data_IF_291872323254
#
_entry.id   IF_291872323254
#
_cell.length_a   1.000
_cell.length_b   1.000
_cell.length_c   1.000
_cell.angle_alpha   90.00
_cell.angle_beta   90.00
_cell.angle_gamma   90.00
#
_symmetry.space_group_name_H-M   'P 1'
#
loop_
_entity.id
_entity.type
_entity.pdbx_description
1 polymer ?
#
# COMPACT_ATOMS: atom_id res chain seq x y z
N UNK A 1 6.29 6.10 -6.49
CA UNK A 1 7.06 6.17 -5.52
C UNK A 1 8.44 6.01 -5.24
N UNK A 2 8.79 7.07 -4.56
CA UNK A 2 10.01 7.64 -3.91
C UNK A 2 10.32 7.05 -2.63
N UNK A 3 12.09 6.29 -2.48
CA UNK A 3 11.90 5.86 -1.38
C UNK A 3 13.55 6.69 -0.93
N UNK A 4 13.33 6.80 0.88
CA UNK A 4 14.59 7.39 1.46
C UNK A 4 15.88 6.08 1.42
N UNK A 5 16.54 6.13 0.82
CA UNK A 5 17.81 4.80 0.64
C UNK A 5 18.36 5.03 2.39
N UNK A 6 18.49 5.97 3.29
CA UNK A 6 18.98 6.15 4.29
C UNK A 6 18.16 4.94 5.91
N UNK A 7 17.02 4.55 5.69
CA UNK A 7 16.57 4.15 6.55
C UNK A 7 17.02 2.74 6.06
N UNK A 8 17.70 2.28 7.11
CA UNK A 8 17.58 0.72 7.06
C UNK A 8 16.40 -0.36 7.17
N UNK A 9 16.32 -1.00 6.90
CA UNK A 9 15.18 -1.89 6.82
C UNK A 9 13.47 -2.17 5.97
N UNK A 10 14.01 -0.61 5.10
CA UNK A 10 12.62 0.60 4.40
C UNK A 10 12.24 -0.83 3.20
N UNK A 11 13.19 -1.61 2.68
CA UNK A 11 13.19 -2.04 1.60
C UNK A 11 12.10 -3.73 2.53
N UNK A 12 12.65 -3.97 3.25
CA UNK A 12 11.96 -4.90 3.69
C UNK A 12 10.40 -4.81 3.93
N UNK A 13 10.22 -3.89 4.65
CA UNK A 13 8.90 -3.51 4.85
C UNK A 13 8.03 -3.20 3.48
N UNK A 14 8.46 -2.86 2.64
CA UNK A 14 7.83 -2.51 1.28
C UNK A 14 7.75 -3.70 0.57
N UNK A 15 8.35 -5.05 0.94
CA UNK A 15 8.16 -6.06 0.47
C UNK A 15 7.13 -6.89 1.05
N UNK A 16 7.25 -6.65 2.35
CA UNK A 16 5.75 -6.43 2.59
C UNK A 16 4.33 -5.77 2.57
N UNK A 17 4.58 -4.74 2.05
CA UNK A 17 3.51 -4.53 1.44
C UNK A 17 3.07 -4.82 0.64
N UNK A 18 3.79 -5.09 -0.63
CA UNK A 18 3.75 -6.41 -1.60
C UNK A 18 2.98 -7.46 -1.72
N UNK A 19 3.55 -7.99 -0.21
CA UNK A 19 2.91 -9.21 -0.26
C UNK A 19 1.65 -9.53 0.30
N UNK A 20 1.22 -8.28 0.80
CA UNK A 20 -0.04 -8.16 1.47
C UNK A 20 -1.31 -7.70 0.50
N UNK A 21 -0.27 -6.52 -0.35
CA UNK A 21 -1.31 -6.39 -1.45
C UNK A 21 -1.94 -7.86 -2.78
N UNK A 22 -0.61 -8.21 -2.65
CA UNK A 22 -1.11 -9.53 -3.47
C UNK A 22 -1.91 -10.81 -2.72
N UNK A 23 -1.67 -11.17 -1.31
CA UNK A 23 -2.94 -11.63 0.03
C UNK A 23 -4.14 -10.64 -0.57
N UNK A 24 -4.62 -9.43 -0.76
CA UNK A 24 -5.76 -8.80 -1.11
C UNK A 24 -5.91 -9.44 -2.47
N UNK A 25 -5.49 -9.48 -3.60
CA UNK A 25 -6.19 -9.60 -4.53
C UNK A 25 -6.31 -11.26 -4.68
N UNK A 26 -5.56 -12.00 -3.89
CA UNK A 26 -5.60 -13.32 -3.82
C UNK A 26 -7.02 -13.86 -3.14
N UNK A 27 -6.90 -12.90 -1.85
CA UNK A 27 -8.63 -13.06 -1.59
C UNK A 27 -9.59 -12.87 -2.11
N UNK A 28 -9.73 -11.66 -2.86
CA UNK A 28 -10.72 -11.23 -3.25
C UNK A 28 -11.56 -11.83 -4.59
N UNK A 29 -10.44 -12.57 -5.33
CA UNK A 29 -10.33 -13.15 -6.22
C UNK A 29 -11.01 -14.81 -5.60
N UNK A 30 -10.76 -15.25 -4.43
CA UNK A 30 -11.95 -16.20 -3.57
C UNK A 30 -13.20 -15.57 -3.55
N UNK A 31 -13.18 -14.43 -3.47
CA UNK A 31 -14.82 -13.89 -2.40
C UNK A 31 -14.59 -13.96 -1.47
N UNK A 32 -13.10 -13.82 -0.75
CA UNK A 32 -13.08 -13.64 0.54
C UNK A 32 -13.12 -12.33 1.19
N UNK A 33 -13.74 -11.16 0.82
CA UNK A 33 -14.02 -9.69 0.71
C UNK A 33 -13.42 -9.45 1.95
N UNK A 34 -13.68 -9.56 3.18
CA UNK A 34 -13.27 -9.50 4.26
C UNK A 34 -11.67 -9.81 4.53
N UNK A 35 -10.83 -10.67 4.59
CA UNK A 35 -9.84 -10.71 4.32
C UNK A 35 -9.35 -9.47 3.05
N UNK A 36 -9.93 -9.51 2.38
CA UNK A 36 -9.55 -8.92 1.05
C UNK A 36 -9.09 -7.56 1.57
N UNK A 37 -10.53 -7.09 2.33
CA UNK A 37 -10.56 -5.51 3.23
C UNK A 37 -9.16 -5.22 4.01
N UNK A 38 -9.20 -6.41 4.57
CA UNK A 38 -7.95 -6.27 5.95
C UNK A 38 -6.82 -6.36 5.08
N UNK A 39 -6.64 -7.09 4.06
CA UNK A 39 -4.90 -6.99 3.65
C UNK A 39 -4.45 -5.89 3.39
N UNK A 40 -5.99 -5.16 2.32
CA UNK A 40 -5.55 -4.11 1.24
C UNK A 40 -5.38 -2.84 2.48
N UNK A 41 -6.00 -2.81 3.28
CA UNK A 41 -6.22 -1.79 4.53
C UNK A 41 -4.99 -2.04 5.19
N UNK A 42 -4.09 -3.18 5.50
CA UNK A 42 -3.10 -2.99 5.96
C UNK A 42 -1.77 -2.57 5.13
N UNK A 43 -1.85 -2.37 3.82
CA UNK A 43 -0.71 -2.37 3.01
C UNK A 43 -0.70 -0.41 3.33
N UNK A 44 -2.38 -0.01 2.66
CA UNK A 44 -2.48 1.50 2.70
C UNK A 44 -2.32 2.30 3.97
N UNK A 45 -2.30 1.70 5.19
CA UNK A 45 -1.66 2.33 6.89
C UNK A 45 -0.44 1.68 6.47
N UNK A 46 0.60 0.84 6.31
CA UNK A 46 1.81 0.72 6.29
C UNK A 46 2.40 1.96 4.99
N UNK A 47 1.87 2.23 4.01
CA UNK A 47 2.68 3.20 3.23
C UNK A 47 2.12 4.39 3.50
N UNK A 48 1.09 4.60 4.29
CA UNK A 48 0.66 6.07 4.73
C UNK A 48 1.92 6.09 6.29
N UNK A 49 1.83 5.95 7.16
CA UNK A 49 2.81 5.81 7.81
C UNK A 49 4.69 5.97 7.52
N UNK A 50 4.66 5.10 6.62
CA UNK A 50 6.17 5.84 6.21
C UNK A 50 6.29 6.70 4.86
N UNK A 51 4.89 7.36 4.39
CA UNK A 51 4.64 8.68 3.83
C UNK A 51 4.69 10.06 4.91
N UNK A 52 4.24 9.57 5.99
CA UNK A 52 4.00 10.65 7.16
C UNK A 52 5.54 10.61 8.04
N UNK A 53 6.21 9.74 7.82
CA UNK A 53 7.33 9.51 8.53
C UNK A 53 9.03 9.94 7.71
N UNK A 54 8.37 10.93 6.14
CA UNK A 54 9.27 11.29 5.21
C UNK A 54 9.93 10.21 4.70
N UNK A 55 9.90 8.52 5.21
CA UNK A 55 10.62 7.34 4.39
C UNK A 55 10.32 7.22 2.68
N UNK A 56 8.81 7.35 2.01
CA UNK A 56 8.10 7.34 1.15
C UNK A 56 8.00 8.09 0.43
N UNK A 57 7.62 8.99 -0.64
CA UNK A 57 6.74 9.70 -1.43
C UNK A 57 6.40 9.42 -2.39
N UNK A 58 4.54 9.50 -2.57
CA UNK A 58 3.92 9.04 -3.02
C UNK A 58 2.68 9.61 -3.36
N UNK A 59 1.07 9.84 -4.28
CA UNK A 59 0.46 10.16 -4.50
C UNK A 59 -0.73 9.30 -4.47
N UNK A 60 -1.98 9.45 -3.84
CA UNK A 60 -2.89 8.24 -4.51
C UNK A 60 -3.70 8.54 -5.40
N UNK A 61 -3.72 8.22 -6.29
CA UNK A 61 -4.62 8.47 -7.71
C UNK A 61 -6.11 9.23 -7.08
N UNK A 62 -6.29 10.53 -6.93
CA UNK A 62 -7.62 10.96 -6.80
C UNK A 62 -8.29 10.95 -8.07
N UNK A 63 -9.67 10.14 -7.93
CA UNK A 63 -10.65 10.32 -8.96
C UNK A 63 -10.26 11.99 -9.53
N UNK A 64 -9.54 12.26 -10.83
CA UNK A 64 -10.37 13.59 -11.30
C UNK A 64 -11.60 13.02 -11.99
N UNK A 65 -12.64 12.88 -11.39
CA UNK A 65 -13.99 13.26 -12.03
C UNK A 65 -13.62 14.35 -13.66
N UNK A 66 -13.53 13.60 -14.68
CA UNK A 66 -13.89 15.04 -15.78
C UNK A 66 -15.38 14.95 -15.62
N UNK A 67 -15.67 15.91 -15.08
CA UNK A 67 -16.74 16.53 -15.41
C UNK A 67 -17.13 17.17 -16.70
N UNK A 68 -16.97 16.82 -17.89
CA UNK A 68 -17.23 17.06 -18.81
C UNK A 68 -19.17 16.38 -19.30
#
# INVERSE_FOLDING_TARGET
MRINRKAEGIHEIIDWVKSYYSDAEVFAKRSDLVSALAAIAYCEGILEALRLLGLVSFSWKSESTKVK
#
